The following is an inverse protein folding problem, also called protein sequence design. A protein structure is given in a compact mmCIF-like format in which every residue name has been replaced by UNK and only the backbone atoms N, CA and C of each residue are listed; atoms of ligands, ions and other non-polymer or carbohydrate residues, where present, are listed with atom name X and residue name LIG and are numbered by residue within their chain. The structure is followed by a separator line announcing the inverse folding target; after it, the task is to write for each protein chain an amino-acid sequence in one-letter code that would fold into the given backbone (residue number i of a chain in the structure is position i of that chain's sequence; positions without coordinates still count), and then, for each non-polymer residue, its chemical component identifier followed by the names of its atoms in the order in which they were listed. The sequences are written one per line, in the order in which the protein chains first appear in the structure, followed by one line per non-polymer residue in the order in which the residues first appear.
data_IF_370470881096
#
_entry.id   IF_370470881096
#
_cell.length_a   1.000
_cell.length_b   1.000
_cell.length_c   1.000
_cell.angle_alpha   90.00
_cell.angle_beta   90.00
_cell.angle_gamma   90.00
#
_symmetry.space_group_name_H-M   'P 1'
#
loop_
_entity.id
_entity.type
_entity.pdbx_description
1 polymer ?
#
# COMPACT_ATOMS: atom_id res chain seq x y z
N UNK A 1 16.37 31.15 0.97
CA UNK A 1 16.94 32.19 1.72
C UNK A 1 18.49 32.93 1.84
N UNK A 2 18.91 34.22 1.12
CA UNK A 2 19.68 34.70 1.31
C UNK A 2 20.91 34.76 2.14
N UNK A 3 21.81 35.03 2.48
CA UNK A 3 22.58 35.19 3.76
C UNK A 3 23.90 36.69 3.12
N UNK A 4 24.55 36.78 3.85
CA UNK A 4 25.87 37.79 3.95
C UNK A 4 26.83 36.11 3.61
N UNK A 5 27.82 36.48 2.19
CA UNK A 5 27.94 37.62 1.43
C UNK A 5 26.88 37.59 -0.11
N UNK A 6 26.29 36.36 -0.15
CA UNK A 6 25.64 36.22 -1.44
C UNK A 6 23.99 36.92 -1.67
N UNK A 7 23.26 37.85 -0.94
CA UNK A 7 22.66 38.93 -0.63
C UNK A 7 23.35 39.88 -1.66
N UNK A 8 24.28 40.77 -1.58
CA UNK A 8 25.12 42.14 -2.00
C UNK A 8 25.32 41.55 -3.49
N UNK A 9 25.73 40.03 -3.84
CA UNK A 9 26.47 39.66 -5.17
C UNK A 9 24.81 39.47 -6.07
N UNK A 10 23.59 39.52 -5.72
CA UNK A 10 22.43 39.60 -6.48
C UNK A 10 22.35 41.16 -7.31
N UNK A 11 22.56 41.53 -6.69
CA UNK A 11 22.17 43.33 -7.09
C UNK A 11 20.85 43.31 -7.53
N UNK A 12 20.33 43.14 -6.65
CA UNK A 12 18.54 43.56 -7.08
C UNK A 12 17.57 44.19 -5.68
N UNK A 13 18.57 44.04 -4.75
CA UNK A 13 18.26 44.82 -3.56
C UNK A 13 18.96 46.10 -3.07
N UNK A 14 18.40 47.45 -3.62
CA UNK A 14 18.75 48.45 -2.76
C UNK A 14 19.62 48.82 -1.71
N UNK A 15 19.06 48.38 -0.72
CA UNK A 15 19.91 48.45 0.87
C UNK A 15 20.04 46.86 1.16
N UNK A 16 20.70 45.85 0.68
CA UNK A 16 21.09 44.65 1.12
C UNK A 16 21.81 44.49 2.77
N UNK A 17 22.23 45.07 3.22
CA UNK A 17 22.69 45.23 4.36
C UNK A 17 22.04 45.48 5.63
N UNK A 18 21.03 46.45 5.20
CA UNK A 18 19.81 47.21 6.14
C UNK A 18 18.60 46.19 6.29
N UNK A 19 18.25 45.57 4.85
CA UNK A 19 17.44 44.28 5.37
C UNK A 19 17.67 43.56 6.07
N UNK A 20 19.28 42.70 6.04
CA UNK A 20 19.47 41.63 7.23
C UNK A 20 19.54 42.16 8.09
N UNK A 21 19.70 43.47 8.82
CA UNK A 21 19.86 43.66 10.05
C UNK A 21 18.48 43.74 10.84
N UNK A 22 17.32 44.16 9.41
CA UNK A 22 15.87 44.03 9.67
C UNK A 22 15.44 43.04 10.16
N UNK A 23 15.79 41.73 9.36
CA UNK A 23 15.10 40.55 8.78
C UNK A 23 16.08 39.55 10.69
N UNK A 24 17.25 40.05 11.30
CA UNK A 24 17.30 39.86 12.00
C UNK A 24 16.70 40.24 13.55
N UNK A 25 16.31 41.49 13.20
CA UNK A 25 15.62 42.58 14.98
C UNK A 25 14.24 41.32 14.76
N UNK A 26 13.51 41.45 13.46
CA UNK A 26 12.01 40.73 13.13
C UNK A 26 12.27 39.44 13.35
N UNK A 27 13.16 38.79 13.71
CA UNK A 27 13.43 37.29 14.31
C UNK A 27 13.70 37.47 15.57
N UNK A 28 14.25 38.44 16.35
CA UNK A 28 14.91 38.46 17.67
C UNK A 28 13.38 38.92 18.26
N UNK A 29 12.32 39.92 17.66
CA UNK A 29 11.14 40.37 17.85
C UNK A 29 10.24 39.09 18.25
N UNK A 30 10.37 38.29 17.24
CA UNK A 30 9.45 36.97 16.97
C UNK A 30 9.71 36.18 18.08
N UNK A 31 10.60 36.16 18.04
CA UNK A 31 11.12 34.53 19.56
C UNK A 31 10.70 35.47 20.37
N UNK A 32 10.36 36.91 21.34
CA UNK A 32 10.38 37.20 22.46
C UNK A 32 8.72 37.09 22.27
N UNK A 33 7.95 37.48 21.11
CA UNK A 33 7.05 37.74 21.18
C UNK A 33 6.01 35.91 21.40
N UNK A 34 7.09 34.92 21.30
CA UNK A 34 6.24 33.13 20.67
C UNK A 34 6.67 32.41 22.21
N UNK A 35 7.31 33.39 22.85
CA UNK A 35 7.78 32.40 24.04
C UNK A 35 6.48 31.22 24.81
N UNK A 36 5.69 31.48 24.55
CA UNK A 36 4.60 31.00 25.22
C UNK A 36 3.49 30.03 24.26
N UNK A 37 3.64 30.09 22.65
CA UNK A 37 2.58 29.69 21.80
C UNK A 37 3.58 28.54 21.49
N UNK A 38 3.30 27.19 21.98
CA UNK A 38 3.89 26.07 20.95
C UNK A 38 3.49 25.80 19.70
N UNK A 39 2.64 26.27 19.01
CA UNK A 39 1.85 26.27 17.27
C UNK A 39 2.82 26.90 16.65
N UNK A 40 3.23 28.24 17.00
CA UNK A 40 4.22 29.04 16.04
C UNK A 40 6.00 29.39 16.77
N UNK A 41 6.57 27.79 17.47
CA UNK A 41 7.86 27.77 17.37
C UNK A 41 8.52 27.29 15.81
N UNK A 42 8.14 27.70 14.79
CA UNK A 42 8.85 27.38 13.59
C UNK A 42 9.61 28.87 13.52
N UNK A 43 10.88 28.50 13.79
CA UNK A 43 12.24 29.82 13.63
C UNK A 43 12.08 30.13 12.13
N UNK A 44 11.86 31.11 11.67
CA UNK A 44 12.12 31.82 10.50
C UNK A 44 13.52 31.62 10.36
N UNK A 45 13.68 30.69 9.56
CA UNK A 45 15.50 30.60 9.19
C UNK A 45 15.93 32.16 8.65
N UNK A 46 17.08 32.43 9.13
CA UNK A 46 17.91 33.87 9.33
C UNK A 46 17.88 34.04 7.64
N UNK A 47 17.81 35.32 6.78
CA UNK A 47 18.05 35.53 5.51
C UNK A 47 17.11 36.32 4.72
N UNK A 48 17.15 36.63 3.63
CA UNK A 48 16.15 37.71 2.92
C UNK A 48 15.92 36.60 1.76
N UNK A 49 14.61 36.61 1.17
CA UNK A 49 13.92 35.94 -0.01
C UNK A 49 15.03 36.32 -1.51
N UNK A 50 14.65 35.25 -1.87
CA UNK A 50 16.10 34.97 -2.89
C UNK A 50 15.08 35.75 -4.15
N UNK A 51 15.78 37.38 -4.50
CA UNK A 51 14.61 37.41 -6.00
C UNK A 51 15.18 36.30 -6.94
N UNK A 52 15.58 35.54 -7.74
CA UNK A 52 16.01 34.63 -8.66
C UNK A 52 15.10 33.96 -8.41
N UNK A 53 14.48 33.54 -7.27
CA UNK A 53 13.25 32.06 -7.25
C UNK A 53 12.37 33.03 -8.29
N UNK A 54 11.40 32.15 -8.78
CA UNK A 54 10.63 32.33 -10.18
C UNK A 54 8.76 31.24 -9.46
N UNK A 55 9.17 29.90 -8.86
CA UNK A 55 8.41 28.88 -8.30
C UNK A 55 8.80 28.16 -7.52
N UNK A 56 8.13 27.35 -6.95
CA UNK A 56 8.14 26.32 -5.81
C UNK A 56 7.62 25.13 -7.13
N UNK A 57 8.36 23.99 -6.67
CA UNK A 57 8.52 22.48 -7.27
C UNK A 57 7.69 21.73 -6.02
N UNK A 58 6.22 21.40 -6.31
CA UNK A 58 5.70 20.54 -5.09
C UNK A 58 5.87 18.93 -5.65
N UNK A 59 6.56 18.01 -5.31
CA UNK A 59 6.81 16.60 -5.61
C UNK A 59 6.23 16.21 -4.24
N UNK A 60 4.86 15.36 -4.47
CA UNK A 60 4.28 14.56 -3.59
C UNK A 60 4.44 13.11 -3.16
N UNK A 61 4.93 12.48 -2.82
CA UNK A 61 5.52 11.18 -2.74
C UNK A 61 4.66 10.46 -1.50
N UNK A 62 4.23 9.04 -1.79
CA UNK A 62 3.64 8.10 -0.88
C UNK A 62 4.54 7.14 -0.96
N UNK A 63 3.97 6.35 1.08
CA UNK A 63 4.69 5.58 1.40
C UNK A 63 4.01 4.04 0.72
N UNK A 64 5.21 3.18 0.14
CA UNK A 64 4.48 1.73 0.11
C UNK A 64 4.88 1.34 1.07
N UNK A 65 4.18 -0.37 0.80
CA UNK A 65 5.05 -1.61 1.31
C UNK A 65 6.41 -1.42 1.75
N UNK A 66 6.75 -2.07 3.21
CA UNK A 66 8.36 -2.01 3.30
C UNK A 66 8.95 -3.55 2.20
N UNK A 67 10.15 -2.72 1.51
CA UNK A 67 10.81 -3.83 0.84
C UNK A 67 9.94 -3.43 -0.74
N UNK A 68 9.40 -2.84 -0.90
CA UNK A 68 8.84 -2.06 -2.12
C UNK A 68 9.63 -0.94 -3.02
N UNK A 69 11.04 -0.80 -3.23
CA UNK A 69 11.26 0.21 -3.47
C UNK A 69 11.89 0.06 -4.94
N UNK A 70 11.52 -0.20 -5.87
CA UNK A 70 11.50 -0.82 -7.38
C UNK A 70 11.41 0.63 -7.72
N UNK A 71 10.22 0.93 -7.32
CA UNK A 71 9.43 2.48 -8.26
C UNK A 71 9.48 3.48 -7.61
N UNK A 72 10.60 3.65 -6.46
CA UNK A 72 11.34 5.00 -5.78
C UNK A 72 12.37 5.54 -6.56
N UNK A 73 12.45 7.05 -6.68
CA UNK A 73 13.14 7.26 -7.09
C UNK A 73 14.61 7.24 -6.75
N UNK A 74 14.95 7.41 -5.87
CA UNK A 74 16.14 6.83 -5.00
C UNK A 74 16.08 5.17 -4.90
N UNK A 75 15.63 4.39 -4.87
CA UNK A 75 15.82 2.95 -4.95
C UNK A 75 16.06 2.01 -4.02
N UNK A 76 16.04 3.26 -2.43
CA UNK A 76 16.18 2.73 -1.07
C UNK A 76 15.05 3.10 -0.52
N UNK A 77 14.19 4.17 -0.48
CA UNK A 77 13.10 4.09 0.19
C UNK A 77 12.10 3.53 -0.37
N UNK A 78 10.92 3.02 0.80
CA UNK A 78 9.56 2.64 -0.20
C UNK A 78 8.44 4.16 -0.36
N UNK A 79 9.23 4.46 -1.35
CA UNK A 79 8.54 5.92 -1.17
C UNK A 79 8.32 6.02 -2.79
N UNK A 80 7.01 6.52 -3.88
CA UNK A 80 6.83 6.22 -4.74
C UNK A 80 6.19 8.02 -4.87
N UNK A 81 6.84 8.42 -6.25
CA UNK A 81 6.63 9.91 -6.60
C UNK A 81 4.63 9.88 -7.12
N UNK A 82 3.88 10.59 -6.78
CA UNK A 82 2.64 10.28 -7.41
C UNK A 82 2.91 11.34 -8.31
N UNK A 83 2.93 12.46 -8.05
CA UNK A 83 3.09 13.66 -9.04
C UNK A 83 4.02 15.44 -8.62
N UNK A 84 4.55 15.43 -9.62
CA UNK A 84 5.29 16.32 -9.70
C UNK A 84 4.57 17.53 -10.20
N UNK A 85 4.19 19.17 -9.45
CA UNK A 85 3.57 20.12 -9.73
C UNK A 85 4.13 21.65 -9.31
N UNK A 86 4.43 22.42 -9.82
CA UNK A 86 4.71 23.52 -9.57
C UNK A 86 3.71 25.14 -9.16
N UNK A 87 4.32 25.69 -8.46
CA UNK A 87 3.65 26.75 -8.55
C UNK A 87 3.91 28.33 -8.19
N UNK A 88 3.78 28.76 -8.64
CA UNK A 88 4.62 30.69 -9.41
C UNK A 88 4.45 31.06 -8.21
N UNK A 89 6.05 32.15 -8.17
CA UNK A 89 5.62 33.11 -7.55
C UNK A 89 5.30 34.30 -8.35
N UNK A 90 4.63 35.49 -7.90
CA UNK A 90 4.27 36.75 -8.66
C UNK A 90 5.93 37.41 -9.32
N UNK A 91 5.57 37.77 -10.13
CA UNK A 91 7.52 38.62 -10.15
C UNK A 91 7.58 39.67 -9.44
N UNK A 92 9.38 39.40 -9.09
CA UNK A 92 10.17 39.63 -7.77
C UNK A 92 9.85 41.35 -8.09
N UNK A 93 9.00 41.89 -6.96
CA UNK A 93 9.11 43.41 -6.48
C UNK A 93 9.24 43.70 -5.22
N UNK A 94 10.63 44.51 -4.80
CA UNK A 94 11.55 44.56 -3.70
C UNK A 94 10.65 45.52 -2.79
N UNK A 95 9.38 46.03 -2.60
CA UNK A 95 8.26 45.88 -1.79
C UNK A 95 7.51 45.30 -1.04
N UNK A 96 7.45 44.18 -2.13
CA UNK A 96 6.56 42.72 -1.66
C UNK A 96 7.37 41.42 -1.98
N UNK A 97 8.29 41.58 -1.40
CA UNK A 97 9.87 40.82 -1.68
C UNK A 97 9.26 39.64 -0.50
N UNK A 98 9.38 39.35 0.46
CA UNK A 98 8.20 38.57 1.62
C UNK A 98 6.96 38.24 1.41
N UNK A 99 6.30 37.92 0.13
CA UNK A 99 5.06 37.56 -0.07
C UNK A 99 5.01 36.33 -0.57
N UNK A 100 3.92 35.78 0.53
CA UNK A 100 3.66 34.15 0.62
C UNK A 100 3.00 33.43 -0.12
N UNK A 101 3.19 32.54 -0.74
CA UNK A 101 2.39 31.62 -1.95
C UNK A 101 1.26 31.21 -0.73
N UNK A 102 -0.39 31.02 -0.86
CA UNK A 102 -1.35 30.16 -0.11
C UNK A 102 -1.33 28.97 -1.19
N UNK A 103 -0.77 27.85 -0.93
CA UNK A 103 -1.36 26.63 -1.46
C UNK A 103 -2.36 25.74 -0.94
N UNK A 104 -3.86 25.63 -1.23
CA UNK A 104 -4.92 25.26 -0.42
C UNK A 104 -4.39 23.59 -0.81
N UNK A 105 -5.16 22.89 -0.01
CA UNK A 105 -4.44 21.51 0.10
C UNK A 105 -6.01 20.73 0.15
N UNK A 106 -6.41 20.24 -0.65
CA UNK A 106 -8.14 19.44 -0.82
C UNK A 106 -7.44 17.51 -0.26
N UNK A 107 -8.57 17.14 0.00
CA UNK A 107 -8.09 15.57 0.46
C UNK A 107 -9.40 14.79 0.12
N UNK A 108 -8.93 13.90 -0.78
CA UNK A 108 -10.11 13.14 -0.91
C UNK A 108 -9.51 11.44 -1.03
N UNK A 109 -10.83 10.81 -1.07
CA UNK A 109 -10.93 9.45 -0.35
C UNK A 109 -10.99 8.30 -2.14
N UNK A 110 -9.87 7.66 -2.53
CA UNK A 110 -9.67 7.05 -3.69
C UNK A 110 -9.54 5.70 -2.93
N UNK A 111 -10.17 4.52 -3.38
CA UNK A 111 -9.45 3.25 -3.46
C UNK A 111 -8.46 2.72 -3.59
N UNK A 112 -8.57 2.97 -5.25
CA UNK A 112 -7.17 2.30 -5.83
C UNK A 112 -6.20 3.70 -6.37
N UNK A 113 -4.86 4.07 -6.37
CA UNK A 113 -4.28 5.14 -7.06
C UNK A 113 -3.25 3.98 -8.31
N UNK A 114 -3.10 5.22 -9.32
CA UNK A 114 -2.53 4.37 -10.08
C UNK A 114 -1.08 5.10 -9.89
N UNK A 115 -0.13 4.34 -9.71
CA UNK A 115 1.18 4.40 -9.20
C UNK A 115 2.23 3.93 -10.58
N UNK A 116 3.54 4.96 -10.47
CA UNK A 116 4.11 5.58 -11.62
C UNK A 116 3.98 5.67 -12.88
N UNK A 117 2.84 6.30 -12.89
CA UNK A 117 2.16 6.91 -13.97
C UNK A 117 1.87 8.80 -14.01
N UNK A 118 1.87 8.99 -14.95
CA UNK A 118 1.81 10.61 -15.24
C UNK A 118 0.05 11.74 -14.53
N UNK A 119 -0.68 10.33 -14.31
CA UNK A 119 -2.14 10.46 -13.86
C UNK A 119 -2.29 9.66 -12.53
N UNK A 120 -1.97 10.19 -11.09
CA UNK A 120 -2.05 9.25 -10.68
C UNK A 120 -3.72 8.82 -10.45
N UNK A 121 -4.35 10.06 -10.52
CA UNK A 121 -6.01 9.46 -9.94
C UNK A 121 -6.62 9.18 -11.02
N UNK A 122 -7.57 8.47 -10.50
CA UNK A 122 -8.72 7.32 -11.35
C UNK A 122 -9.58 8.18 -12.70
N UNK A 123 -9.77 9.34 -11.93
CA UNK A 123 -10.89 10.48 -12.82
C UNK A 123 -9.94 11.27 -13.43
N UNK A 124 -10.23 11.52 -14.41
CA UNK A 124 -8.86 12.74 -15.64
C UNK A 124 -9.27 14.22 -14.68
N UNK A 125 -10.56 14.29 -14.24
CA UNK A 125 -10.99 15.76 -13.74
C UNK A 125 -10.21 15.98 -12.54
N UNK A 126 -9.62 14.75 -11.78
CA UNK A 126 -8.52 15.04 -10.90
C UNK A 126 -7.53 15.10 -10.54
N UNK A 127 -6.90 14.97 -12.15
CA UNK A 127 -5.45 15.50 -12.29
C UNK A 127 -5.38 16.40 -12.89
N UNK A 128 -6.31 17.48 -13.50
CA UNK A 128 -5.73 18.37 -14.16
C UNK A 128 -5.15 19.41 -13.50
N UNK A 129 -5.53 19.58 -11.77
CA UNK A 129 -4.36 20.61 -11.27
C UNK A 129 -3.07 20.64 -10.96
N UNK A 130 -2.45 19.44 -11.72
CA UNK A 130 -1.06 18.77 -11.45
C UNK A 130 -0.34 19.64 -13.02
N UNK A 131 -0.93 20.28 -13.94
CA UNK A 131 -0.38 21.01 -14.73
C UNK A 131 -0.60 22.71 -14.65
N UNK A 132 -0.96 22.49 -13.39
CA UNK A 132 -1.59 24.22 -13.19
C UNK A 132 -0.48 25.22 -12.20
N UNK A 133 -0.44 26.05 -12.68
CA UNK A 133 0.95 26.67 -12.05
C UNK A 133 0.44 28.07 -10.85
N UNK A 134 -1.07 27.52 -10.61
CA UNK A 134 -1.86 28.25 -9.43
C UNK A 134 -3.08 27.20 -9.08
N UNK A 135 -3.08 27.77 -7.78
CA UNK A 135 -4.80 26.68 -7.60
C UNK A 135 -4.02 25.74 -6.35
N UNK A 136 -5.31 24.83 -5.72
CA UNK A 136 -5.29 23.85 -5.08
C UNK A 136 -4.05 22.77 -5.49
N UNK A 137 -4.18 21.73 -4.38
CA UNK A 137 -3.68 20.37 -4.63
C UNK A 137 -4.18 19.47 -4.14
N UNK A 138 -4.50 18.21 -4.88
CA UNK A 138 -5.38 17.22 -4.38
C UNK A 138 -4.18 16.16 -3.53
N UNK A 139 -4.27 15.65 -2.44
CA UNK A 139 -3.92 14.54 -1.53
C UNK A 139 -4.96 13.44 -1.53
N UNK A 140 -4.64 12.32 -1.39
CA UNK A 140 -5.41 11.05 -0.84
C UNK A 140 -5.17 11.11 0.12
N UNK A 141 -6.76 10.32 1.04
CA UNK A 141 -7.08 10.17 2.37
C UNK A 141 -5.62 8.69 2.83
N UNK A 142 -6.09 8.51 3.81
CA UNK A 142 -5.56 6.95 4.46
C UNK A 142 -4.07 6.57 3.85
N UNK A 143 -3.06 7.64 2.97
CA UNK A 143 -1.91 7.33 2.63
C UNK A 143 -1.30 8.37 3.73
N UNK A 144 0.10 7.97 3.66
CA UNK A 144 1.10 8.13 4.49
C UNK A 144 1.94 9.20 3.38
N UNK A 145 1.46 10.56 3.25
CA UNK A 145 2.40 11.67 2.66
C UNK A 145 3.64 12.31 2.62
N UNK A 146 4.24 12.07 1.68
CA UNK A 146 5.60 12.70 2.04
C UNK A 146 5.39 14.26 1.06
N UNK A 147 5.22 15.40 0.97
CA UNK A 147 5.45 16.32 0.76
C UNK A 147 6.96 17.08 0.39
N UNK A 148 7.81 17.00 -0.78
CA UNK A 148 9.13 17.66 -1.00
C UNK A 148 8.87 19.22 -1.78
N UNK A 149 9.62 20.83 -0.99
CA UNK A 149 9.68 21.54 -1.83
C UNK A 149 10.49 21.51 -1.64
N UNK A 150 10.56 23.00 -3.40
CA UNK A 150 11.64 22.83 -3.82
C UNK A 150 11.60 24.17 -4.44
N UNK A 151 12.33 25.20 -4.25
CA UNK A 151 12.53 25.84 -4.73
C UNK A 151 13.07 26.27 -6.05
N UNK A 152 12.34 27.11 -7.30
CA UNK A 152 12.95 26.57 -8.59
C UNK A 152 13.46 28.31 -9.17
N UNK A 153 14.98 28.32 -9.53
CA UNK A 153 15.44 29.63 -10.02
C UNK A 153 14.68 29.38 -11.63
N UNK A 154 14.69 31.17 -11.51
CA UNK A 154 14.15 31.41 -13.21
C UNK A 154 15.42 31.28 -14.03
N UNK A 155 14.72 31.00 -15.38
CA UNK A 155 15.18 30.40 -16.55
C UNK A 155 16.12 31.57 -17.04
N UNK A 156 17.31 31.59 -16.73
CA UNK A 156 18.57 32.90 -16.98
C UNK A 156 19.46 32.30 -18.17
N UNK A 157 19.73 32.35 -19.45
CA UNK A 157 20.90 31.79 -20.01
C UNK A 157 22.40 32.36 -19.74
N UNK A 158 23.58 31.38 -19.20
CA UNK A 158 24.79 31.98 -18.92
C UNK A 158 24.54 32.79 -17.58
N UNK A 159 23.45 32.46 -16.72
CA UNK A 159 23.50 32.97 -15.25
C UNK A 159 23.80 31.63 -14.11
N UNK A 160 23.17 30.58 -14.95
CA UNK A 160 23.49 29.18 -13.83
C UNK A 160 24.81 28.50 -14.62
N UNK A 161 25.27 27.47 -13.79
CA UNK A 161 26.56 26.74 -14.11
C UNK A 161 25.86 25.70 -15.09
N UNK A 162 26.36 24.66 -14.87
CA UNK A 162 26.10 24.08 -16.54
C UNK A 162 24.78 23.20 -16.43
N UNK A 163 24.17 23.33 -17.05
CA UNK A 163 22.73 22.91 -17.29
C UNK A 163 22.21 21.21 -17.76
N UNK A 164 22.66 20.73 -16.60
CA UNK A 164 21.83 19.24 -16.77
C UNK A 164 20.33 19.23 -16.54
N UNK A 165 19.51 19.36 -17.44
CA UNK A 165 18.12 19.20 -17.69
C UNK A 165 17.24 18.15 -16.33
N UNK A 166 18.18 17.25 -16.28
CA UNK A 166 17.42 15.89 -14.94
C UNK A 166 18.28 15.96 -13.97
N UNK A 167 19.04 16.65 -13.50
CA UNK A 167 19.93 15.62 -12.23
C UNK A 167 19.47 16.86 -11.21
N UNK A 168 19.24 16.00 -9.72
CA UNK A 168 19.29 16.67 -8.76
C UNK A 168 19.98 17.83 -8.34
N UNK A 169 21.32 17.11 -9.16
CA UNK A 169 22.33 18.47 -9.35
C UNK A 169 22.27 19.92 -10.12
N UNK A 170 20.85 20.24 -10.59
CA UNK A 170 20.96 21.27 -11.30
C UNK A 170 20.68 22.60 -10.24
N UNK A 171 21.79 23.44 -10.90
CA UNK A 171 22.14 24.64 -9.74
C UNK A 171 21.17 25.56 -9.65
N UNK A 172 19.77 25.60 -10.78
CA UNK A 172 18.39 26.25 -10.77
C UNK A 172 17.85 25.96 -9.07
N UNK A 173 18.34 24.57 -8.76
CA UNK A 173 17.26 24.45 -7.83
C UNK A 173 17.83 24.14 -6.24
N UNK A 174 16.86 24.54 -5.27
CA UNK A 174 17.44 25.22 -4.06
C UNK A 174 17.39 24.23 -3.12
N UNK A 175 17.76 24.31 -1.43
CA UNK A 175 17.83 23.46 -0.63
C UNK A 175 15.74 22.75 -0.49
N UNK A 176 16.08 21.54 -0.72
CA UNK A 176 14.21 20.66 -0.15
C UNK A 176 14.12 20.79 1.13
N UNK A 177 13.35 21.18 1.62
CA UNK A 177 12.00 20.86 2.61
C UNK A 177 11.38 19.99 2.51
N UNK A 178 11.18 18.76 3.54
CA UNK A 178 10.37 18.00 3.49
C UNK A 178 9.43 17.92 4.62
N UNK A 179 8.25 17.29 4.59
CA UNK A 179 6.86 17.51 5.30
C UNK A 179 6.26 16.50 5.12
N UNK A 180 6.01 15.63 5.96
CA UNK A 180 5.13 14.43 6.20
C UNK A 180 3.79 14.81 7.06
N UNK A 181 2.45 14.32 5.88
CA UNK A 181 1.02 14.16 6.16
C UNK A 181 0.49 13.21 5.83
N UNK A 182 -0.66 13.28 6.86
CA UNK A 182 -1.56 12.25 6.33
C UNK A 182 -3.27 12.93 7.06
N UNK A 183 -3.97 12.40 6.41
CA UNK A 183 -5.09 12.54 7.19
C UNK A 183 -6.13 11.87 6.68
N UNK A 184 -7.20 10.44 7.44
CA UNK A 184 -7.75 9.57 7.73
C UNK A 184 -8.67 9.09 6.88
N UNK A 185 -9.30 8.42 6.09
CA UNK A 185 -10.32 7.85 5.02
C UNK A 185 -11.86 8.29 5.80
N UNK A 186 -12.62 8.95 4.95
CA UNK A 186 -14.06 9.05 5.47
C UNK A 186 -14.56 8.01 5.19
N UNK A 187 -14.65 6.85 4.36
CA UNK A 187 -15.13 5.86 3.47
C UNK A 187 -14.55 5.21 3.37
N UNK A 188 -14.72 3.93 3.86
CA UNK A 188 -13.97 2.54 3.42
C UNK A 188 -14.83 1.55 3.12
N UNK A 189 -15.89 1.70 2.61
CA UNK A 189 -16.71 0.68 1.69
C UNK A 189 -16.21 -0.38 1.07
N UNK A 190 -16.86 -1.78 0.55
CA UNK A 190 -16.44 -2.14 -0.59
C UNK A 190 -15.01 -2.72 -0.56
N UNK A 191 -14.04 -2.97 0.80
CA UNK A 191 -12.90 -3.98 0.43
C UNK A 191 -12.98 -4.86 -0.06
N UNK A 192 -13.93 -5.49 -0.68
CA UNK A 192 -13.83 -7.10 -1.18
C UNK A 192 -14.95 -6.93 -2.38
N UNK A 193 -15.18 -6.35 -3.78
CA UNK A 193 -15.64 -6.05 -4.60
C UNK A 193 -16.18 -7.50 -5.09
N UNK A 194 -15.43 -8.30 -4.91
CA UNK A 194 -15.44 -9.76 -5.88
C UNK A 194 -16.45 -10.59 -5.41
N UNK A 195 -17.49 -10.63 -4.05
CA UNK A 195 -17.99 -11.25 -3.09
C UNK A 195 -19.06 -11.98 -3.87
N UNK A 196 -19.38 -12.41 -5.17
CA UNK A 196 -20.21 -12.90 -5.95
C UNK A 196 -19.80 -14.06 -6.63
N UNK A 197 -18.57 -14.26 -6.63
CA UNK A 197 -17.50 -14.98 -7.37
C UNK A 197 -17.56 -16.70 -6.65
N UNK A 198 -18.29 -17.69 -7.43
CA UNK A 198 -18.22 -18.72 -6.98
C UNK A 198 -17.01 -19.36 -6.68
N UNK A 199 -15.67 -18.68 -6.93
CA UNK A 199 -14.69 -18.65 -6.51
C UNK A 199 -13.79 -18.52 -5.15
N UNK A 200 -14.72 -17.67 -4.43
CA UNK A 200 -14.51 -16.82 -3.36
C UNK A 200 -14.99 -17.53 -1.97
N UNK A 201 -15.01 -18.58 -2.18
CA UNK A 201 -15.61 -19.66 -0.96
C UNK A 201 -15.91 -21.15 -1.48
N UNK A 202 -15.12 -21.53 -1.75
CA UNK A 202 -14.93 -23.25 -1.64
C UNK A 202 -14.43 -24.40 -0.79
N UNK A 203 -15.59 -25.25 -0.78
CA UNK A 203 -15.19 -26.76 -0.02
C UNK A 203 -14.48 -27.65 -0.96
N UNK A 204 -13.48 -27.49 -0.59
CA UNK A 204 -11.88 -28.91 -0.99
C UNK A 204 -11.71 -30.03 0.09
N UNK A 205 -12.11 -31.26 -0.61
CA UNK A 205 -11.96 -32.50 -0.08
C UNK A 205 -10.77 -32.99 -1.07
N UNK A 206 -9.63 -33.17 -0.42
CA UNK A 206 -8.36 -33.80 -1.34
C UNK A 206 -8.34 -35.51 -1.13
N UNK A 207 -8.50 -35.94 -2.10
CA UNK A 207 -8.22 -37.29 -2.37
C UNK A 207 -6.59 -37.94 -1.76
N UNK A 208 -5.94 -38.91 -1.72
CA UNK A 208 -4.75 -39.27 -1.17
C UNK A 208 -4.13 -39.64 -2.59
N UNK A 209 -2.76 -39.15 -2.15
CA UNK A 209 -2.16 -39.29 -3.94
C UNK A 209 -2.26 -41.03 -4.08
N UNK A 210 -2.37 -41.07 -5.63
CA UNK A 210 -2.04 -42.43 -6.03
C UNK A 210 -0.71 -42.82 -5.90
N UNK A 211 -1.01 -44.69 -5.42
CA UNK A 211 0.35 -45.38 -4.68
C UNK A 211 0.84 -45.02 -6.30
N UNK A 212 2.56 -45.31 -6.96
CA UNK A 212 3.20 -45.25 -7.50
C UNK A 212 3.62 -46.61 -7.52
N UNK A 213 2.23 -46.84 -8.74
CA UNK A 213 2.75 -48.81 -8.93
C UNK A 213 4.12 -48.61 -9.95
N UNK A 214 5.34 -49.28 -8.99
CA UNK A 214 6.62 -49.88 -9.37
C UNK A 214 6.09 -51.04 -10.79
N UNK A 215 5.86 -50.27 -11.84
CA UNK A 215 6.16 -51.13 -13.18
C UNK A 215 7.06 -50.64 -13.79
N UNK A 216 7.72 -51.42 -14.88
CA UNK A 216 8.81 -51.15 -15.39
C UNK A 216 8.53 -50.04 -16.18
N UNK A 217 9.68 -49.33 -15.98
CA UNK A 217 9.57 -47.88 -16.46
C UNK A 217 9.31 -47.72 -18.06
N UNK A 218 9.35 -48.82 -18.86
CA UNK A 218 9.09 -49.02 -20.72
C UNK A 218 7.42 -49.37 -20.63
N UNK A 219 6.94 -50.06 -19.70
CA UNK A 219 5.60 -50.60 -19.51
C UNK A 219 4.54 -49.36 -19.02
N UNK A 220 5.35 -49.04 -18.05
CA UNK A 220 4.79 -47.92 -17.34
C UNK A 220 3.86 -46.61 -18.71
N UNK A 221 5.01 -45.92 -19.40
CA UNK A 221 5.02 -44.78 -20.62
C UNK A 221 4.46 -45.41 -22.08
N UNK A 222 4.15 -47.05 -22.18
CA UNK A 222 3.56 -46.95 -22.92
C UNK A 222 1.96 -47.36 -22.57
N UNK A 223 1.63 -47.36 -21.12
CA UNK A 223 -0.04 -47.70 -20.70
C UNK A 223 -0.67 -46.08 -20.55
N UNK A 224 0.40 -45.01 -20.09
CA UNK A 224 -0.32 -43.93 -19.57
C UNK A 224 -0.09 -42.79 -21.11
N UNK A 225 0.10 -43.00 -21.83
CA UNK A 225 -0.23 -41.64 -23.05
C UNK A 225 0.44 -41.16 -23.13
N UNK A 226 2.11 -40.74 -22.44
CA UNK A 226 2.56 -39.64 -22.21
C UNK A 226 2.35 -38.71 -21.06
N UNK A 227 0.91 -38.78 -20.84
CA UNK A 227 0.31 -38.14 -19.55
C UNK A 227 0.92 -38.70 -18.06
N UNK A 228 1.83 -37.62 -17.41
CA UNK A 228 2.67 -37.76 -15.71
C UNK A 228 1.19 -38.00 -15.21
N UNK A 229 1.59 -38.58 -14.41
CA UNK A 229 0.34 -39.44 -13.16
C UNK A 229 -0.54 -38.29 -12.42
N UNK A 230 -1.11 -38.36 -11.91
CA UNK A 230 -1.99 -37.60 -11.20
C UNK A 230 -1.29 -36.44 -10.09
N UNK A 231 -1.61 -35.18 -10.41
CA UNK A 231 -0.39 -34.31 -9.84
C UNK A 231 -0.69 -34.50 -8.41
N UNK A 232 0.21 -33.81 -7.81
CA UNK A 232 0.37 -33.89 -6.08
C UNK A 232 -0.66 -34.01 -5.11
N UNK A 233 -1.16 -33.88 -3.76
CA UNK A 233 -2.09 -33.44 -3.47
C UNK A 233 -2.29 -31.98 -3.01
N UNK A 234 -0.90 -31.68 -2.71
CA UNK A 234 -0.47 -29.74 -2.84
C UNK A 234 -0.66 -29.29 -4.35
N UNK A 235 -0.35 -30.03 -5.35
CA UNK A 235 -0.39 -29.43 -6.78
C UNK A 235 -1.59 -29.47 -7.12
N UNK A 236 -2.87 -29.87 -6.85
CA UNK A 236 -4.32 -30.34 -6.56
C UNK A 236 -4.80 -28.69 -5.84
N UNK A 237 -4.27 -29.03 -4.77
CA UNK A 237 -5.09 -27.71 -3.83
C UNK A 237 -4.54 -26.44 -4.45
N UNK A 238 -3.33 -26.40 -5.30
CA UNK A 238 -2.59 -24.71 -5.52
C UNK A 238 -3.25 -24.39 -6.72
N UNK A 239 -3.21 -25.85 -7.42
CA UNK A 239 -4.47 -25.02 -9.01
C UNK A 239 -5.85 -24.79 -8.66
N UNK A 240 -6.31 -25.76 -7.65
CA UNK A 240 -7.52 -25.11 -7.53
C UNK A 240 -7.43 -23.74 -6.88
N UNK A 241 -6.81 -23.45 -6.01
CA UNK A 241 -6.50 -21.95 -5.70
C UNK A 241 -5.87 -20.60 -6.75
N UNK A 242 -5.12 -21.13 -7.67
CA UNK A 242 -4.63 -20.44 -8.52
C UNK A 242 -3.32 -19.74 -8.28
N UNK A 243 -2.64 -20.60 -7.22
CA UNK A 243 -1.24 -20.13 -6.83
C UNK A 243 -0.35 -20.78 -7.05
N UNK A 244 0.86 -20.46 -7.12
CA UNK A 244 1.91 -20.86 -7.46
C UNK A 244 2.78 -22.57 -6.40
N UNK A 245 3.20 -23.42 -6.83
CA UNK A 245 3.72 -24.53 -5.60
C UNK A 245 4.90 -24.73 -6.12
N UNK A 246 5.54 -24.54 -5.03
CA UNK A 246 6.99 -25.57 -4.76
C UNK A 246 6.72 -26.23 -4.10
N UNK A 247 7.19 -27.61 -3.96
CA UNK A 247 6.89 -28.83 -3.62
C UNK A 247 5.94 -29.10 -2.59
N UNK A 248 5.89 -28.70 -0.96
CA UNK A 248 5.00 -28.45 -0.08
C UNK A 248 4.41 -27.63 0.06
N UNK A 249 5.00 -26.38 -0.25
CA UNK A 249 4.96 -24.44 -0.18
C UNK A 249 3.97 -24.36 -1.33
N UNK A 250 3.28 -23.45 -0.45
CA UNK A 250 1.75 -22.46 -1.87
C UNK A 250 2.57 -21.32 -1.51
N UNK A 251 2.94 -20.24 -2.89
CA UNK A 251 2.89 -19.04 -3.21
C UNK A 251 2.23 -18.25 -3.58
N UNK A 252 2.91 -16.90 -3.70
CA UNK A 252 2.48 -15.96 -4.46
C UNK A 252 2.49 -16.22 -6.11
N UNK A 253 1.78 -16.14 -7.33
CA UNK A 253 2.75 -15.63 -8.68
C UNK A 253 3.77 -14.61 -8.74
N UNK A 254 4.32 -14.72 -9.88
CA UNK A 254 5.10 -13.23 -9.73
C UNK A 254 4.20 -11.88 -9.87
N UNK A 255 4.15 -11.02 -9.20
CA UNK A 255 3.65 -9.79 -9.87
C UNK A 255 2.15 -9.48 -9.04
N UNK A 256 2.08 -10.48 -8.29
CA UNK A 256 0.73 -10.32 -7.25
C UNK A 256 1.31 -10.79 -5.67
N UNK A 257 0.41 -9.82 -5.14
CA UNK A 257 0.74 -9.68 -3.61
C UNK A 257 -0.61 -11.01 -3.25
N UNK A 258 0.06 -12.10 -2.71
CA UNK A 258 -0.89 -12.97 -2.09
C UNK A 258 -0.49 -13.10 -0.30
N UNK A 259 -1.46 -13.06 0.59
CA UNK A 259 -1.70 -13.19 2.13
C UNK A 259 -2.26 -14.65 2.42
N UNK A 260 -1.49 -15.47 3.27
CA UNK A 260 -2.67 -16.51 3.59
C UNK A 260 -2.79 -16.02 5.04
N UNK A 261 -4.19 -16.88 5.06
CA UNK A 261 -3.91 -17.44 6.66
C UNK A 261 -4.78 -18.98 6.83
N UNK A 262 -4.00 -19.37 7.32
CA UNK A 262 -4.34 -21.31 7.83
C UNK A 262 -4.82 -21.15 9.32
N UNK A 263 -6.01 -22.13 9.73
CA UNK A 263 -6.35 -22.61 10.87
C UNK A 263 -5.60 -23.25 11.59
N UNK A 264 -4.81 -23.03 12.52
CA UNK A 264 -4.55 -24.17 13.77
C UNK A 264 -4.79 -25.28 13.80
N UNK A 265 -5.61 -25.96 12.79
CA UNK A 265 -5.91 -27.56 13.08
C UNK A 265 -5.00 -28.21 11.96
N UNK A 266 -4.78 -27.55 10.73
CA UNK A 266 -3.37 -28.09 10.06
C UNK A 266 -1.74 -27.58 10.39
N UNK A 267 -1.19 -28.89 10.40
CA UNK A 267 0.67 -28.14 10.99
C UNK A 267 0.93 -27.51 9.51
N UNK A 268 1.27 -26.41 9.72
CA UNK A 268 2.00 -25.74 8.59
C UNK A 268 2.85 -24.66 9.45
N UNK A 269 3.33 -23.80 8.67
CA UNK A 269 4.52 -22.71 8.81
C UNK A 269 4.45 -21.88 7.68
N UNK A 270 3.98 -20.32 8.12
CA UNK A 270 4.08 -19.29 7.36
C UNK A 270 5.05 -18.48 7.56
N UNK A 271 5.71 -17.83 6.19
CA UNK A 271 6.82 -16.99 6.00
C UNK A 271 6.27 -15.58 6.64
N UNK A 272 7.23 -15.40 6.97
CA UNK A 272 7.33 -13.66 8.17
C UNK A 272 6.28 -12.51 7.73
N UNK A 273 5.87 -12.78 6.84
CA UNK A 273 5.17 -11.61 5.92
C UNK A 273 3.76 -12.48 4.86
N UNK A 274 3.53 -13.49 6.19
CA UNK A 274 2.31 -14.48 5.28
C UNK A 274 2.70 -14.35 3.75
N UNK A 275 3.04 -14.69 2.75
CA UNK A 275 3.34 -14.69 1.36
C UNK A 275 3.59 -16.53 1.24
N UNK A 276 3.56 -17.28 1.59
CA UNK A 276 3.88 -18.31 1.40
C UNK A 276 3.31 -19.40 2.55
N UNK A 277 2.46 -20.20 2.38
CA UNK A 277 2.59 -21.72 3.28
C UNK A 277 3.03 -22.55 3.22
N UNK A 278 3.80 -23.47 3.77
CA UNK A 278 4.63 -24.50 3.62
C UNK A 278 3.53 -25.57 4.78
N UNK A 279 2.84 -26.66 4.39
CA UNK A 279 2.35 -27.75 5.21
C UNK A 279 3.96 -29.31 5.51
N UNK A 280 3.32 -29.40 6.68
CA UNK A 280 4.50 -30.08 7.18
C UNK A 280 4.37 -31.64 6.64
N UNK A 281 3.41 -32.04 6.18
CA UNK A 281 3.53 -32.66 5.21
C UNK A 281 2.04 -33.28 4.36
N UNK A 282 2.01 -33.97 3.31
CA UNK A 282 0.70 -34.35 2.89
C UNK A 282 -0.42 -34.77 3.03
N UNK A 283 0.28 -35.68 4.20
CA UNK A 283 -1.15 -36.55 5.36
C UNK A 283 -1.58 -35.20 5.94
N UNK A 284 -1.47 -33.73 6.56
CA UNK A 284 -2.14 -33.41 6.88
C UNK A 284 -3.74 -32.39 6.18
N UNK A 285 -3.10 -32.50 5.03
CA UNK A 285 -4.15 -32.09 3.79
C UNK A 285 -5.33 -33.42 3.47
N UNK A 286 -4.95 -34.26 3.62
CA UNK A 286 -5.39 -35.64 3.10
C UNK A 286 -6.89 -36.02 4.15
N UNK A 287 -8.24 -36.43 4.10
CA UNK A 287 -9.12 -36.56 4.55
C UNK A 287 -9.52 -35.79 5.34
N UNK A 288 -9.32 -34.61 5.15
CA UNK A 288 -10.34 -33.22 5.83
C UNK A 288 -11.38 -32.70 4.53
N UNK A 289 -12.05 -32.04 5.07
CA UNK A 289 -12.59 -30.75 4.07
C UNK A 289 -11.95 -29.29 4.20
N UNK A 290 -11.25 -28.77 3.59
CA UNK A 290 -10.96 -27.75 3.50
C UNK A 290 -12.04 -26.77 3.17
N UNK A 291 -11.84 -25.88 3.85
CA UNK A 291 -12.38 -24.82 3.47
C UNK A 291 -11.67 -23.68 2.41
N UNK A 292 -11.91 -23.34 1.37
CA UNK A 292 -10.62 -21.83 0.87
C UNK A 292 -11.74 -20.82 1.09
N UNK A 293 -11.65 -19.39 1.48
CA UNK A 293 -11.69 -18.82 1.17
C UNK A 293 -10.53 -17.66 0.14
N UNK A 294 -11.17 -17.22 -0.52
CA UNK A 294 -10.45 -16.01 -1.69
C UNK A 294 -10.58 -15.63 -1.46
N UNK A 295 -9.78 -14.02 -1.10
CA UNK A 295 -10.70 -12.47 -1.36
C UNK A 295 -9.50 -11.84 -1.70
N UNK A 296 -10.24 -11.00 -2.36
CA UNK A 296 -9.04 -9.56 -3.19
C UNK A 296 -9.28 -8.44 -2.95
N UNK A 297 -8.74 -8.17 -1.59
CA UNK A 297 -8.78 -6.86 -0.88
C UNK A 297 -8.62 -5.57 -2.30
N UNK A 298 -9.76 -4.69 -2.20
CA UNK A 298 -9.76 -3.53 -3.64
C UNK A 298 -9.39 -1.97 -3.00
N UNK A 299 -7.65 -2.27 -2.50
CA UNK A 299 -7.05 -1.36 -2.38
C UNK A 299 -5.79 -1.37 -2.36
N UNK A 300 -4.99 -0.01 -2.82
CA UNK A 300 -3.84 -0.06 -3.28
C UNK A 300 -2.73 -0.11 -2.00
N UNK A 301 -1.21 -0.51 -2.61
CA UNK A 301 -0.42 -1.03 -1.73
C UNK A 301 -0.26 0.29 -1.07
N UNK A 302 0.09 1.78 -1.28
CA UNK A 302 -0.03 2.86 -0.31
C UNK A 302 -1.08 3.11 1.01
N UNK A 303 -2.00 1.86 0.68
CA UNK A 303 -3.17 2.41 1.61
C UNK A 303 -3.22 2.02 3.04
N UNK A 304 -2.92 2.68 4.10
CA UNK A 304 -2.93 2.08 5.42
C UNK A 304 -3.98 2.58 6.07
N UNK A 305 -5.50 2.16 6.68
CA UNK A 305 -6.37 2.09 7.58
C UNK A 305 -6.21 1.01 8.84
N UNK A 306 -5.66 0.04 8.20
CA UNK A 306 -5.80 -1.25 8.63
C UNK A 306 -5.46 -1.53 10.25
N UNK A 307 -5.39 -2.14 11.34
CA UNK A 307 -4.69 -2.56 12.36
C UNK A 307 -3.67 -3.38 12.17
N UNK A 308 -2.75 -3.51 12.47
CA UNK A 308 -2.05 -4.90 12.70
C UNK A 308 -2.86 -6.10 12.57
N UNK A 309 -3.38 -6.47 13.38
CA UNK A 309 -4.20 -7.11 13.42
C UNK A 309 -5.57 -7.19 12.77
N UNK A 310 -5.97 -7.30 11.46
CA UNK A 310 -6.37 -6.14 10.52
C UNK A 310 -7.72 -6.83 10.32
N UNK A 311 -7.95 -8.35 10.15
CA UNK A 311 -9.43 -9.04 9.67
C UNK A 311 -9.74 -10.27 10.91
N UNK A 312 -10.69 -9.84 11.67
CA UNK A 312 -11.54 -11.28 12.50
C UNK A 312 -12.25 -12.19 11.57
N UNK A 313 -11.58 -13.47 11.46
CA UNK A 313 -12.63 -14.08 11.00
C UNK A 313 -13.34 -14.89 12.03
N UNK A 314 -14.93 -14.93 11.88
CA UNK A 314 -15.83 -15.89 12.55
C UNK A 314 -16.41 -16.58 11.45
N UNK A 315 -16.64 -17.71 12.47
CA UNK A 315 -17.74 -18.48 11.67
C UNK A 315 -19.09 -19.34 12.47
N UNK A 316 -20.02 -19.97 12.18
CA UNK A 316 -20.89 -19.94 12.55
C UNK A 316 -21.16 -21.28 11.55
N UNK A 317 -21.38 -22.64 12.65
CA UNK A 317 -21.53 -23.76 12.07
C UNK A 317 -22.66 -24.68 12.50
N UNK A 318 -23.70 -24.65 11.91
CA UNK A 318 -25.12 -25.39 11.94
C UNK A 318 -25.35 -26.89 11.17
N UNK A 319 -25.74 -27.59 12.23
CA UNK A 319 -25.80 -29.13 12.26
C UNK A 319 -27.10 -29.86 11.45
N UNK A 320 -27.20 -30.24 10.46
CA UNK A 320 -28.85 -31.00 10.12
C UNK A 320 -29.98 -31.75 11.09
N UNK A 321 -29.19 -31.99 12.12
CA UNK A 321 -29.98 -32.66 13.07
C UNK A 321 -29.63 -31.70 14.19
N UNK A 322 -29.61 -30.34 14.32
CA UNK A 322 -29.69 -29.20 15.31
C UNK A 322 -31.28 -28.81 14.74
N UNK A 323 -31.73 -28.10 16.03
CA UNK A 323 -33.25 -28.02 16.30
C UNK A 323 -33.46 -26.65 15.67
N UNK A 324 -34.25 -26.62 14.15
CA UNK A 324 -34.57 -25.36 13.55
C UNK A 324 -34.43 -23.65 14.07
N UNK A 325 -34.82 -23.75 15.56
CA UNK A 325 -34.96 -23.03 16.61
C UNK A 325 -33.85 -22.33 17.15
N UNK A 326 -33.14 -23.04 16.95
CA UNK A 326 -31.45 -22.82 18.26
C UNK A 326 -30.99 -21.95 16.96
N UNK A 327 -30.60 -20.97 16.99
CA UNK A 327 -29.89 -19.74 16.21
C UNK A 327 -28.51 -20.09 17.17
N UNK A 328 -27.81 -20.95 16.66
CA UNK A 328 -26.00 -20.58 17.10
C UNK A 328 -25.36 -19.14 16.67
N UNK A 329 -24.32 -18.74 17.52
CA UNK A 329 -23.73 -17.59 17.52
C UNK A 329 -22.80 -17.81 16.65
N UNK A 330 -21.56 -16.51 16.23
CA UNK A 330 -20.78 -16.42 15.51
C UNK A 330 -19.49 -16.79 16.49
N UNK A 331 -18.94 -17.74 16.08
CA UNK A 331 -17.31 -17.70 17.13
C UNK A 331 -16.26 -17.20 16.16
N UNK A 332 -15.42 -16.63 17.12
CA UNK A 332 -13.65 -16.37 16.17
C UNK A 332 -13.05 -17.58 16.42
N UNK A 333 -12.71 -17.55 15.10
CA UNK A 333 -11.82 -18.80 15.04
C UNK A 333 -10.35 -18.61 14.87
N UNK A 334 -9.62 -17.18 14.21
CA UNK A 334 -8.97 -16.61 14.50
C UNK A 334 -8.88 -14.90 14.10
N UNK A 335 -7.74 -14.62 13.76
CA UNK A 335 -7.17 -12.96 12.85
C UNK A 335 -5.88 -13.57 12.34
N UNK A 336 -6.25 -12.37 11.20
CA UNK A 336 -5.04 -12.15 9.80
C UNK A 336 -4.64 -11.07 10.03
N UNK A 337 -3.22 -10.80 10.24
CA UNK A 337 -2.48 -10.04 9.99
C UNK A 337 -1.88 -9.43 8.91
N UNK A 338 -2.59 -7.98 8.01
CA UNK A 338 -2.22 -7.75 7.15
C UNK A 338 -0.34 -7.30 7.03
N UNK A 339 0.64 -8.16 6.67
CA UNK A 339 1.34 -7.62 7.15
C UNK A 339 2.16 -6.07 6.00
N UNK A 340 2.96 -5.00 6.32
CA UNK A 340 3.20 -4.43 5.21
C UNK A 340 4.58 -4.66 4.40
N UNK A 341 4.57 -5.80 4.12
CA UNK A 341 5.98 -5.84 3.55
C UNK A 341 5.32 -6.97 1.92
N UNK A 342 6.28 -6.13 1.00
CA UNK A 342 6.17 -6.10 -0.26
C UNK A 342 7.17 -7.63 0.02
N UNK A 343 6.86 -8.79 -0.80
CA UNK A 343 7.25 -10.12 -0.85
C UNK A 343 8.30 -10.45 -2.32
N UNK A 344 9.40 -10.83 -2.25
CA UNK A 344 10.07 -10.84 -3.21
C UNK A 344 9.40 -11.14 -4.74
N UNK A 345 8.16 -11.97 -4.55
CA UNK A 345 7.98 -12.62 -5.79
C UNK A 345 6.51 -11.06 -6.28
N UNK A 346 5.94 -11.04 -5.24
CA UNK A 346 5.05 -9.37 -5.39
C UNK A 346 5.69 -8.52 -6.15
N UNK A 347 7.42 -8.25 -5.83
CA UNK A 347 8.00 -7.19 -6.82
C UNK A 347 8.30 -7.83 -8.02
N UNK A 348 8.72 -8.99 -8.46
CA UNK A 348 8.80 -9.42 -10.10
C UNK A 348 7.59 -9.01 -10.52
N UNK A 349 8.54 -8.56 -12.12
CA UNK A 349 7.04 -8.75 -13.07
C UNK A 349 6.11 -10.67 -13.32
N UNK A 350 5.08 -9.89 -13.60
CA UNK A 350 4.82 -11.13 -13.53
C UNK A 350 4.54 -11.72 -15.32
N UNK A 351 3.54 -12.82 -15.37
CA UNK A 351 3.76 -13.29 -16.68
C UNK A 351 3.07 -12.07 -17.93
N UNK A 352 2.90 -11.48 -17.31
CA UNK A 352 1.82 -10.22 -18.12
C UNK A 352 2.85 -8.66 -17.96
N UNK A 353 4.19 -9.13 -18.05
CA UNK A 353 5.31 -8.15 -17.56
C UNK A 353 4.74 -6.93 -16.75
N UNK A 354 3.93 -7.17 -15.54
CA UNK A 354 3.01 -5.71 -15.06
C UNK A 354 3.52 -6.22 -13.53
N UNK A 355 3.33 -5.34 -12.30
CA UNK A 355 3.47 -5.46 -10.76
C UNK A 355 2.14 -4.96 -10.50
N UNK A 356 1.46 -5.55 -10.09
CA UNK A 356 -0.31 -5.61 -9.80
C UNK A 356 -0.15 -4.66 -8.10
N UNK A 357 0.32 -3.62 -8.45
CA UNK A 357 -0.01 -2.45 -6.99
C UNK A 357 -1.51 -2.29 -6.13
N UNK A 358 -2.10 -2.66 -7.34
CA UNK A 358 -3.50 -2.05 -7.19
C UNK A 358 -4.75 -2.87 -6.02
N UNK A 359 -4.06 -4.04 -5.67
CA UNK A 359 -4.88 -5.13 -5.02
C UNK A 359 -3.96 -5.93 -4.32
N UNK A 360 -4.39 -6.27 -3.13
CA UNK A 360 -3.77 -7.29 -2.57
C UNK A 360 -4.89 -9.30 -2.36
N UNK A 361 -4.36 -9.79 -2.46
CA UNK A 361 -5.18 -10.97 -2.76
C UNK A 361 -4.93 -11.82 -1.14
N UNK A 362 -5.87 -12.39 -0.52
CA UNK A 362 -6.35 -12.87 0.69
C UNK A 362 -6.51 -14.37 0.38
N UNK A 363 -5.92 -15.55 0.99
CA UNK A 363 -6.51 -17.03 0.95
C UNK A 363 -6.56 -17.29 2.67
N UNK A 364 -7.67 -17.42 2.66
CA UNK A 364 -8.45 -18.43 4.13
C UNK A 364 -8.57 -19.89 3.51
N UNK A 365 -8.01 -20.41 4.78
CA UNK A 365 -7.40 -22.11 4.57
C UNK A 365 -8.16 -22.51 6.13
N UNK A 366 -9.71 -22.93 6.14
CA UNK A 366 -10.23 -23.49 7.62
C UNK A 366 -10.27 -24.87 7.29
N UNK A 367 -10.11 -25.65 8.25
CA UNK A 367 -10.41 -27.32 8.43
C UNK A 367 -12.06 -27.52 9.01
N UNK A 368 -12.86 -28.18 8.23
CA UNK A 368 -14.28 -28.67 8.88
C UNK A 368 -14.21 -29.97 8.97
N UNK A 369 -13.10 -30.21 9.91
CA UNK A 369 -13.25 -31.84 9.95
C UNK A 369 -14.74 -32.20 11.06
N UNK A 370 -15.50 -33.12 10.88
CA UNK A 370 -16.30 -33.18 11.80
C UNK A 370 -16.22 -34.88 11.80
N UNK A 371 -15.28 -36.03 12.00
CA UNK A 371 -15.77 -37.38 11.97
C UNK A 371 -16.51 -37.22 13.47
N UNK A 372 -17.70 -38.20 12.71
CA UNK A 372 -19.07 -38.51 13.99
C UNK A 372 -18.37 -39.15 15.13
N UNK A 373 -18.44 -38.90 16.51
CA UNK A 373 -18.26 -39.13 17.81
C UNK A 373 -19.03 -40.78 17.75
N UNK A 374 -18.32 -41.80 17.79
CA UNK A 374 -18.70 -43.12 18.03
C UNK A 374 -19.19 -43.50 16.66
N UNK A 375 -20.33 -44.16 16.92
CA UNK A 375 -21.36 -45.20 15.96
C UNK A 375 -22.26 -44.06 15.44
N UNK A 376 -22.06 -43.01 15.29
CA UNK A 376 -23.25 -41.83 14.43
C UNK A 376 -22.81 -41.36 13.02
N UNK A 377 -23.98 -41.29 12.24
CA UNK A 377 -24.03 -41.48 10.92
C UNK A 377 -23.86 -39.80 10.78
N UNK A 378 -23.27 -39.99 9.63
CA UNK A 378 -22.33 -38.47 9.43
C UNK A 378 -23.72 -37.60 9.41
N UNK A 379 -23.80 -36.34 9.14
CA UNK A 379 -24.76 -35.32 9.31
C UNK A 379 -24.60 -34.21 8.67
N UNK A 380 -25.18 -33.67 7.79
CA UNK A 380 -25.20 -32.54 7.17
C UNK A 380 -24.46 -30.98 7.62
N UNK A 381 -23.89 -30.31 7.03
CA UNK A 381 -22.86 -29.03 7.97
C UNK A 381 -23.49 -27.99 7.11
N UNK A 382 -23.90 -26.84 7.97
CA UNK A 382 -24.43 -25.34 7.09
C UNK A 382 -23.03 -24.58 8.10
N UNK A 383 -22.10 -24.00 7.15
CA UNK A 383 -20.70 -22.73 7.64
C UNK A 383 -21.22 -21.56 7.46
N UNK A 384 -21.14 -20.76 8.00
CA UNK A 384 -21.07 -18.87 7.63
C UNK A 384 -20.05 -18.53 8.38
N UNK A 385 -19.16 -18.15 6.97
CA UNK A 385 -18.15 -16.79 7.62
C UNK A 385 -18.38 -15.53 7.47
N UNK A 386 -18.34 -14.84 8.94
CA UNK A 386 -18.23 -13.04 8.74
C UNK A 386 -16.90 -12.89 9.43
N UNK A 387 -16.38 -12.13 8.36
CA UNK A 387 -14.82 -11.39 8.43
C UNK A 387 -14.83 -9.82 8.53
N UNK A 388 -14.83 -9.48 9.88
CA UNK A 388 -14.89 -8.28 10.46
C UNK A 388 -13.39 -7.37 9.94
N UNK A 389 -13.74 -6.34 9.57
CA UNK A 389 -12.57 -5.32 9.23
C UNK A 389 -12.15 -4.72 10.73
N UNK A 390 -10.60 -4.69 11.20
CA UNK A 390 -10.18 -3.79 12.43
C UNK A 390 -9.70 -2.77 11.90
N UNK A 391 -10.03 -1.29 11.96
CA UNK A 391 -9.85 -0.34 11.66
C UNK A 391 -8.53 0.21 12.80
N UNK A 392 -8.00 0.96 12.63
CA UNK A 392 -6.72 1.81 14.16
C UNK A 392 -7.70 2.71 14.96
N UNK A 393 -7.86 2.73 16.14
CA UNK A 393 -8.76 3.72 17.21
C UNK A 393 -8.99 4.80 16.51
N UNK A 394 -7.92 6.06 15.88
CA UNK A 394 -7.63 6.94 15.78
C UNK A 394 -8.49 7.17 13.90
N UNK A 395 -8.54 6.10 13.21
CA UNK A 395 -8.96 5.78 12.13
C UNK A 395 -9.99 5.22 11.63
N UNK A 396 -11.11 4.64 12.01
CA UNK A 396 -12.26 4.58 12.02
C UNK A 396 -12.99 4.94 11.05
N UNK A 397 -13.51 4.51 10.11
CA UNK A 397 -14.03 5.34 9.17
C UNK A 397 -15.38 5.83 9.49
N UNK A 398 -16.52 6.53 9.04
CA UNK A 398 -17.78 7.12 9.68
C UNK A 398 -18.88 6.07 8.78
N UNK A 399 -18.30 5.21 7.98
CA UNK A 399 -19.36 4.22 7.20
C UNK A 399 -18.09 3.00 6.93
N UNK A 400 -18.59 2.05 7.48
CA UNK A 400 -18.02 0.95 6.90
C UNK A 400 -18.73 -0.57 7.27
N UNK A 401 -18.76 -1.43 6.01
CA UNK A 401 -19.82 -2.53 6.27
C UNK A 401 -18.67 -3.74 6.22
N UNK A 402 -19.42 -4.63 7.48
CA UNK A 402 -18.62 -5.77 7.34
C UNK A 402 -18.94 -7.07 6.45
N UNK A 403 -18.29 -7.88 5.93
CA UNK A 403 -18.26 -9.19 5.30
C UNK A 403 -19.08 -10.22 5.97
#
# INVERSE_FOLDING_TARGET
MLGYPDVVYTGKYNDPVGRLTQAVQDLIDLQESTENDPIRKGAKAFGIPDPDVSAVEIKVEVETLNMDNLASDDGREHYITLYTTTRNFSAFDEMNADEDIEVPIRFEDFPVLKLTTDKPFPLNSDNTFINETSGEILLPRARNIRITLRAVGEDKINYWGDHHVKSNTNPRLGKTTVISMRKESINEQGLFPYTDNPKTLQAIYLQPDPFPIKLDPMVHRKFQGGETGMPDIVQRLGNQLDVAIKDLTLTAENGERLQFWCSNMIRHSMAPDNSSITFDNKNELQGHWLVCTTLVLNRDWTWDSLNPSSFIIHRKRTMGSDDPGIVKDFERIGDLELKKTASFQAIQEGKDGKIHRENTRLILIDVVDVKPAGMNLPDTIKLQYKIESVFRENHAPAVDNAF
#
